data_IF_405405064559
#
_entry.id   IF_405405064559
#
_cell.length_a   1.000
_cell.length_b   1.000
_cell.length_c   1.000
_cell.angle_alpha   90.00
_cell.angle_beta   90.00
_cell.angle_gamma   90.00
#
_symmetry.space_group_name_H-M   'P 1'
#
loop_
_entity.id
_entity.type
_entity.pdbx_description
1 polymer ?
#
# COMPACT_ATOMS: atom_id res chain seq x y z
N UNK A 1 -6.90 18.59 33.23
CA UNK A 1 -6.04 18.24 32.15
C UNK A 1 -6.68 17.52 31.67
N UNK A 2 -7.24 17.94 30.38
CA UNK A 2 -7.74 16.95 29.21
C UNK A 2 -6.60 16.65 28.30
N UNK A 3 -5.59 15.97 28.16
CA UNK A 3 -4.97 15.05 27.30
C UNK A 3 -5.68 15.56 25.72
N UNK A 4 -5.83 16.43 25.06
CA UNK A 4 -5.40 16.26 23.92
C UNK A 4 -4.80 15.65 23.11
N UNK A 5 -5.21 14.28 23.04
CA UNK A 5 -4.26 13.46 21.67
C UNK A 5 -4.82 13.76 21.02
N UNK A 6 -3.66 14.81 20.25
CA UNK A 6 -3.87 14.97 18.82
C UNK A 6 -3.73 13.23 18.08
N UNK A 7 -5.18 13.05 17.75
CA UNK A 7 -5.02 12.02 16.42
C UNK A 7 -4.40 12.43 15.25
N UNK A 8 -3.00 12.44 15.41
CA UNK A 8 -2.09 12.58 14.26
C UNK A 8 -2.72 12.29 13.24
N UNK A 9 -2.57 13.22 12.02
CA UNK A 9 -3.05 13.14 10.79
C UNK A 9 -2.60 11.58 10.46
N UNK A 10 -3.83 10.96 9.78
CA UNK A 10 -3.77 10.16 9.49
C UNK A 10 -2.81 10.13 7.97
N UNK A 11 -1.66 9.18 7.18
CA UNK A 11 -0.16 9.06 7.12
C UNK A 11 -1.28 8.18 5.86
N UNK A 12 -1.72 8.87 4.65
CA UNK A 12 -2.93 8.36 3.55
C UNK A 12 -1.86 7.83 2.55
N UNK A 13 -2.48 6.76 1.75
CA UNK A 13 -1.98 6.22 0.65
C UNK A 13 -2.99 4.99 -0.35
N UNK A 14 -2.25 4.81 -1.40
CA UNK A 14 -3.19 4.15 -2.10
C UNK A 14 -2.85 2.82 -2.41
N UNK A 15 -3.41 1.50 -1.98
CA UNK A 15 -2.95 0.26 -1.92
C UNK A 15 -3.98 -0.21 -3.23
N UNK A 16 -2.68 -0.94 -4.41
CA UNK A 16 -3.33 -1.29 -5.34
C UNK A 16 -3.19 -2.55 -5.21
N UNK A 17 -4.34 -4.07 -5.18
CA UNK A 17 -4.27 -5.32 -5.13
C UNK A 17 -4.40 -6.03 -6.07
N UNK A 18 -4.56 -7.11 -6.54
CA UNK A 18 -5.28 -8.03 -7.29
C UNK A 18 -6.88 -8.61 -6.88
N UNK A 19 -7.32 -8.56 -7.47
CA UNK A 19 -8.89 -9.20 -7.33
C UNK A 19 -8.60 -10.11 -6.28
N UNK A 20 -8.17 -10.69 -5.62
CA UNK A 20 -8.40 -11.61 -4.87
C UNK A 20 -7.42 -11.03 -3.21
N UNK A 21 -7.57 -10.01 -3.39
CA UNK A 21 -6.99 -8.77 -2.52
C UNK A 21 -5.15 -9.36 -1.57
N UNK A 22 -4.72 -9.89 -2.90
CA UNK A 22 -3.17 -10.15 -2.86
C UNK A 22 -2.46 -8.84 -3.39
N UNK A 23 -1.02 -8.89 -2.67
CA UNK A 23 -0.05 -7.69 -3.10
C UNK A 23 -0.03 -8.04 -4.89
N UNK A 24 0.02 -7.05 -5.30
CA UNK A 24 0.75 -7.89 -6.88
C UNK A 24 2.39 -8.10 -7.52
N UNK A 25 2.61 -8.39 -6.28
CA UNK A 25 3.83 -9.27 -6.48
C UNK A 25 4.77 -8.72 -7.43
N UNK A 26 5.18 -7.09 -7.55
CA UNK A 26 6.00 -6.78 -8.52
C UNK A 26 7.55 -6.63 -7.83
N UNK A 27 8.51 -6.50 -8.60
CA UNK A 27 10.04 -6.83 -8.50
C UNK A 27 10.38 -7.92 -7.50
N UNK A 28 9.96 -9.01 -8.05
CA UNK A 28 10.48 -10.31 -7.05
C UNK A 28 10.42 -10.15 -5.77
N UNK A 29 9.36 -9.63 -5.52
CA UNK A 29 9.43 -9.67 -3.68
C UNK A 29 8.78 -11.08 -3.35
N UNK A 30 9.18 -11.83 -2.11
CA UNK A 30 8.82 -12.87 -2.04
C UNK A 30 7.95 -13.22 -1.44
N UNK A 31 7.62 -12.26 -0.60
CA UNK A 31 6.69 -12.21 0.11
C UNK A 31 5.36 -11.58 -0.21
N UNK A 32 4.33 -12.22 -1.24
CA UNK A 32 3.12 -11.84 -1.40
C UNK A 32 1.85 -11.68 0.29
N UNK A 33 1.52 -10.54 0.01
CA UNK A 33 0.78 -10.00 1.68
C UNK A 33 -0.76 -10.54 0.78
N UNK A 34 -1.78 -10.84 2.24
CA UNK A 34 -3.29 -10.92 1.68
C UNK A 34 -3.54 -9.91 2.12
N UNK A 35 -4.86 -9.20 1.88
CA UNK A 35 -4.87 -8.19 2.75
C UNK A 35 -6.74 -8.53 2.56
N UNK A 36 -6.82 -8.45 4.05
CA UNK A 36 -8.50 -8.08 4.42
C UNK A 36 -9.04 -6.09 4.76
N UNK A 37 -10.61 -6.07 4.24
CA UNK A 37 -10.76 -4.62 4.77
C UNK A 37 -10.83 -4.68 6.18
N UNK A 38 -10.45 -3.33 6.48
CA UNK A 38 -10.72 -2.73 7.43
C UNK A 38 -9.98 -3.57 9.11
N UNK A 39 -8.80 -4.45 8.26
CA UNK A 39 -7.74 -5.02 9.70
C UNK A 39 -6.17 -4.52 8.86
N UNK A 40 -5.38 -4.20 9.90
CA UNK A 40 -3.95 -4.20 9.85
C UNK A 40 -3.39 -5.37 9.49
N UNK A 41 -2.69 -4.67 8.17
CA UNK A 41 -1.63 -5.53 7.36
C UNK A 41 -0.12 -5.26 7.81
N UNK A 42 0.25 -6.51 8.60
CA UNK A 42 1.94 -6.18 8.87
C UNK A 42 2.81 -6.64 7.94
N UNK A 43 3.88 -6.24 7.45
CA UNK A 43 5.02 -6.50 6.08
C UNK A 43 5.89 -7.35 7.45
N UNK A 44 5.93 -8.47 6.69
CA UNK A 44 6.93 -9.60 7.65
C UNK A 44 8.37 -9.29 7.88
N UNK A 45 8.80 -8.91 6.85
CA UNK A 45 10.33 -8.03 7.01
C UNK A 45 10.21 -6.23 6.86
N UNK A 46 10.98 -5.91 7.86
CA UNK A 46 11.39 -4.60 7.61
C UNK A 46 12.78 -4.34 6.84
N UNK A 47 12.89 -3.31 5.63
CA UNK A 47 13.86 -2.72 5.10
C UNK A 47 13.82 -1.31 4.99
N UNK A 48 14.61 -0.61 5.19
CA UNK A 48 14.26 0.97 5.12
C UNK A 48 15.24 1.17 4.00
N UNK A 49 14.61 2.10 3.65
CA UNK A 49 14.91 3.36 2.21
C UNK A 49 14.57 1.77 0.76
N UNK A 50 15.24 2.07 -0.51
CA UNK A 50 14.78 1.96 -1.12
C UNK A 50 14.25 0.69 -1.91
N UNK A 51 14.65 -0.33 -1.38
CA UNK A 51 14.78 -1.72 -1.26
C UNK A 51 13.97 -2.38 -2.06
N UNK A 52 13.27 -3.16 -2.73
CA UNK A 52 12.06 -3.42 -3.27
C UNK A 52 11.23 -4.85 -2.81
N UNK A 53 12.61 -4.96 -1.54
CA UNK A 53 11.88 -6.03 -0.89
C UNK A 53 11.40 -5.41 0.46
N UNK A 54 10.61 -5.82 1.81
CA UNK A 54 10.87 -5.70 3.06
C UNK A 54 10.39 -4.06 3.82
N UNK A 55 8.78 -4.45 3.73
CA UNK A 55 7.68 -3.31 3.48
C UNK A 55 6.41 -3.18 2.80
N UNK A 56 6.01 -2.80 3.38
CA UNK A 56 4.41 -2.33 2.26
C UNK A 56 4.29 -1.30 1.35
N UNK A 57 4.48 -1.66 -0.24
CA UNK A 57 4.37 -0.25 -1.25
C UNK A 57 3.27 -0.25 -1.42
N UNK A 58 2.79 1.35 -1.29
CA UNK A 58 1.44 1.79 -1.82
C UNK A 58 2.17 2.99 -2.30
N UNK A 59 1.12 3.49 -3.57
CA UNK A 59 0.84 4.41 -4.38
C UNK A 59 0.22 5.93 -3.80
N UNK A 60 1.25 6.96 -3.93
CA UNK A 60 1.13 8.14 -2.75
C UNK A 60 -0.46 9.09 -3.46
N UNK A 61 -0.79 8.96 -4.75
CA UNK A 61 -1.80 9.40 -5.00
C UNK A 61 -2.48 8.52 -6.54
N UNK A 62 -3.61 8.87 -5.73
CA UNK A 62 -4.73 7.85 -6.82
C UNK A 62 -4.06 7.95 -8.46
N UNK A 63 -3.74 8.89 -8.95
CA UNK A 63 -3.48 8.81 -10.86
C UNK A 63 -2.37 7.89 -10.58
N UNK A 64 -1.35 7.72 -9.73
CA UNK A 64 -0.52 6.69 -9.47
C UNK A 64 -0.90 5.53 -9.77
N UNK A 65 -1.64 5.04 -8.60
CA UNK A 65 -2.61 3.80 -8.46
C UNK A 65 -3.40 3.52 -9.36
N UNK A 66 -4.03 4.22 -10.36
CA UNK A 66 -4.33 4.16 -11.70
C UNK A 66 -3.47 3.71 -12.88
N UNK A 67 -2.18 4.41 -12.65
CA UNK A 67 -1.44 3.97 -13.93
C UNK A 67 -0.85 3.07 -13.32
N UNK A 68 -1.04 1.97 -11.86
CA UNK A 68 -0.55 0.70 -11.72
C UNK A 68 -1.46 0.19 -12.25
N UNK A 69 -3.04 0.27 -11.76
CA UNK A 69 -4.43 -0.82 -12.38
C UNK A 69 -3.97 -0.93 -13.80
N UNK A 70 -3.86 0.03 -14.53
CA UNK A 70 -3.37 -0.13 -15.97
C UNK A 70 -2.14 -0.59 -16.07
N UNK A 71 -0.99 -0.78 -15.88
CA UNK A 71 0.05 -1.33 -16.12
C UNK A 71 -0.54 -3.12 -15.48
N UNK A 72 -0.95 -3.39 -14.84
CA UNK A 72 -1.52 -4.53 -13.98
C UNK A 72 -2.22 -5.35 -15.59
N UNK A 73 -3.10 -4.45 -16.14
CA UNK A 73 -3.74 -5.09 -16.82
C UNK A 73 -3.15 -5.39 -18.54
N UNK A 74 -2.44 -4.06 -18.62
CA UNK A 74 -1.66 -4.45 -20.11
C UNK A 74 -0.84 -5.26 -19.83
N UNK A 75 0.31 -5.50 -19.19
CA UNK A 75 1.41 -6.34 -19.09
C UNK A 75 1.08 -7.63 -18.79
N UNK A 76 0.28 -7.54 -17.35
CA UNK A 76 -0.21 -8.96 -16.81
C UNK A 76 -1.38 -9.92 -17.01
N UNK A 77 -2.33 -8.89 -18.12
CA UNK A 77 -3.38 -9.16 -18.47
C UNK A 77 -4.23 -9.60 -16.81
N UNK A 78 -3.69 -9.22 -15.44
CA UNK A 78 -4.75 -8.74 -14.15
C UNK A 78 -5.47 -7.96 -14.26
N UNK A 79 -7.18 -8.26 -13.72
CA UNK A 79 -7.25 -7.16 -12.77
C UNK A 79 -6.72 -6.63 -11.28
N UNK A 80 -7.05 -5.55 -11.27
CA UNK A 80 -6.91 -4.69 -10.21
C UNK A 80 -7.48 -3.64 -9.93
N UNK A 81 -7.55 -3.64 -7.87
CA UNK A 81 -8.68 -3.04 -6.94
C UNK A 81 -8.14 -1.84 -6.52
N UNK A 82 -8.14 -0.65 -6.31
CA UNK A 82 -7.62 0.41 -5.60
C UNK A 82 -8.18 0.47 -4.36
N UNK A 83 -7.51 0.93 -3.00
CA UNK A 83 -8.03 1.26 -1.76
C UNK A 83 -7.42 2.60 -1.43
N UNK A 84 -7.91 3.03 -0.89
CA UNK A 84 -7.24 4.32 0.23
C UNK A 84 -6.89 3.09 1.48
N UNK A 85 -5.89 3.92 1.82
CA UNK A 85 -4.85 3.43 3.05
C UNK A 85 -4.87 3.96 4.02
N UNK A 86 -5.07 3.74 5.51
CA UNK A 86 -3.85 4.46 6.34
C UNK A 86 -3.08 3.81 6.53
N UNK A 87 -1.48 4.47 6.68
CA UNK A 87 -0.04 3.75 6.80
C UNK A 87 0.56 4.21 8.32
N UNK A 88 1.35 3.46 8.78
CA UNK A 88 1.73 3.14 9.99
C UNK A 88 3.41 4.46 10.23
N UNK A 89 4.26 3.87 10.34
CA UNK A 89 5.69 4.36 9.86
C UNK A 89 6.20 3.77 8.17
N UNK A 90 6.59 5.63 7.85
CA UNK A 90 7.10 6.07 6.66
C UNK A 90 8.17 4.91 6.41
N UNK A 91 8.84 4.17 5.58
CA UNK A 91 10.14 3.67 5.72
C UNK A 91 10.74 4.19 4.64
N UNK A 92 9.97 4.63 3.47
CA UNK A 92 10.87 5.77 2.64
C UNK A 92 9.82 6.29 1.82
N UNK A 93 9.80 7.44 0.88
CA UNK A 93 8.91 7.68 0.01
C UNK A 93 9.73 8.24 -1.47
N UNK A 94 9.11 8.30 -2.42
CA UNK A 94 9.43 8.91 -3.30
C UNK A 94 8.16 9.81 -4.13
N UNK A 95 8.47 10.01 -5.30
CA UNK A 95 7.45 10.81 -5.98
C UNK A 95 5.96 10.09 -6.51
N UNK A 96 6.51 8.58 -6.46
CA UNK A 96 5.24 7.57 -7.14
C UNK A 96 4.47 6.87 -5.80
N UNK A 97 5.62 6.58 -4.97
CA UNK A 97 4.84 5.84 -4.09
C UNK A 97 5.66 5.65 -2.11
N UNK A 98 5.29 5.60 -1.18
CA UNK A 98 5.30 5.35 -0.56
C UNK A 98 5.63 3.90 0.07
N UNK A 99 6.70 3.42 0.75
CA UNK A 99 7.13 2.46 1.66
C UNK A 99 6.46 2.76 3.23
N UNK A 100 5.92 1.95 3.94
CA UNK A 100 5.53 1.47 5.02
C UNK A 100 5.35 0.20 5.72
N UNK A 101 5.63 0.06 7.09
CA UNK A 101 5.78 -1.44 7.63
C UNK A 101 4.31 -2.10 7.88
N UNK A 102 2.92 -0.57 7.90
CA UNK A 102 1.88 -1.36 8.18
C UNK A 102 0.86 -0.26 7.20
N UNK A 103 -0.32 -1.13 6.53
CA UNK A 103 -1.16 -0.63 6.08
C UNK A 103 -2.48 -1.17 7.01
N UNK A 104 -3.88 -0.02 6.82
CA UNK A 104 -5.18 -0.59 6.68
C UNK A 104 -5.65 -0.09 5.92
N UNK A 105 -6.46 -1.11 4.57
CA UNK A 105 -7.34 -0.46 3.56
C UNK A 105 -8.79 -0.40 4.40
N UNK A 106 -9.42 0.81 4.19
CA UNK A 106 -10.44 1.52 4.38
C UNK A 106 -11.87 1.79 3.23
N UNK A 107 -11.58 1.71 2.07
CA UNK A 107 -12.30 2.65 1.66
C UNK A 107 -11.69 2.21 -0.16
N UNK A 108 -12.39 1.06 -0.84
CA UNK A 108 -12.47 0.95 -2.77
C UNK A 108 -12.97 2.00 -3.37
N UNK A 109 -12.10 2.09 -4.39
CA UNK A 109 -11.73 3.30 -5.37
C UNK A 109 -12.42 2.25 -6.60
N UNK A 110 -12.76 3.18 -7.68
CA UNK A 110 -13.09 2.57 -8.60
C UNK A 110 -12.98 3.37 -10.79
#
# INVERSE_FOLDING_TARGET
MHKIHTEGLEKIGYKVVTHDMKSLGLRNNPHILTFTLDEIVQAEEIVKGKSDFGGIWVARTFGNANALKKYMKNKHNEDARIFKATLSEILYINDRSIKTDRVRLYQELF
#
